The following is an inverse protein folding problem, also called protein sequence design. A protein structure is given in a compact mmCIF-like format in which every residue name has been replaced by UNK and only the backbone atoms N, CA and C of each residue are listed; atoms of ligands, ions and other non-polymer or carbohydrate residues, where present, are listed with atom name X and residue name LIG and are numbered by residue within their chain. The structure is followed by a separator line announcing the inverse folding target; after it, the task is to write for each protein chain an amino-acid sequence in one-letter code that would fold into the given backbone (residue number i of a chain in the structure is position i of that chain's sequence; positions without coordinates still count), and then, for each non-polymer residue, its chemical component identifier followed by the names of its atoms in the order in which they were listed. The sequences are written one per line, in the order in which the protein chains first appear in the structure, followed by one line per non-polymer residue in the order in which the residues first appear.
data_IF_947167804497
#
_entry.id   IF_947167804497
#
_cell.length_a   1.000
_cell.length_b   1.000
_cell.length_c   1.000
_cell.angle_alpha   90.00
_cell.angle_beta   90.00
_cell.angle_gamma   90.00
#
_symmetry.space_group_name_H-M   'P 1'
#
loop_
_entity.id
_entity.type
_entity.pdbx_description
1 polymer ?
#
# COMPACT_ATOMS: atom_id res chain seq x y z
N UNK A 1 -4.89 62.01 0.52
CA UNK A 1 -4.85 60.80 1.24
C UNK A 1 -5.36 59.77 0.11
N UNK A 2 -4.95 58.20 0.25
CA UNK A 2 -5.40 57.08 -0.50
C UNK A 2 -5.16 57.07 -1.24
N UNK A 3 -4.15 56.20 -2.20
CA UNK A 3 -4.62 54.67 -2.26
C UNK A 3 -5.68 54.02 -3.36
N UNK A 4 -5.28 53.27 -3.87
CA UNK A 4 -4.45 52.16 -4.03
C UNK A 4 -4.34 52.44 -5.70
N UNK A 5 -3.17 51.61 -6.01
CA UNK A 5 -3.19 50.57 -7.72
C UNK A 5 -3.87 49.24 -6.87
N UNK A 6 -4.80 48.72 -8.04
CA UNK A 6 -5.18 47.42 -8.13
C UNK A 6 -4.19 46.48 -8.84
N UNK A 7 -3.42 46.12 -7.62
CA UNK A 7 -2.46 45.02 -8.18
C UNK A 7 -2.76 43.86 -8.50
N UNK A 8 -2.14 43.50 -9.57
CA UNK A 8 -1.75 42.11 -9.68
C UNK A 8 -3.26 40.89 -9.83
N UNK A 9 -3.25 40.42 -11.25
CA UNK A 9 -3.73 39.41 -11.40
C UNK A 9 -3.33 37.72 -11.03
N UNK A 10 -3.24 37.82 -9.52
CA UNK A 10 -2.97 36.43 -8.45
C UNK A 10 -4.56 35.37 -8.48
N UNK A 11 -4.36 34.79 -10.09
CA UNK A 11 -4.71 33.96 -10.14
C UNK A 11 -4.35 32.99 -9.11
N UNK A 12 -5.42 32.62 -8.04
CA UNK A 12 -5.14 31.69 -7.48
C UNK A 12 -5.14 30.34 -8.26
N UNK A 13 -4.40 29.48 -8.49
CA UNK A 13 -4.43 28.43 -8.86
C UNK A 13 -5.16 27.11 -8.38
N UNK A 14 -6.11 26.58 -9.44
CA UNK A 14 -7.20 25.69 -8.30
C UNK A 14 -6.57 24.80 -7.67
N UNK A 15 -6.66 24.66 -6.00
CA UNK A 15 -6.69 23.70 -5.19
C UNK A 15 -5.94 22.42 -5.85
N UNK A 16 -5.03 21.76 -6.26
CA UNK A 16 -4.88 20.51 -6.35
C UNK A 16 -6.28 19.75 -5.68
N UNK A 17 -7.11 19.23 -6.63
CA UNK A 17 -7.75 18.26 -5.51
C UNK A 17 -7.04 17.32 -5.07
N UNK A 18 -7.11 17.24 -3.52
CA UNK A 18 -6.83 15.87 -2.85
C UNK A 18 -7.30 14.71 -3.23
N UNK A 19 -6.50 14.08 -3.71
CA UNK A 19 -6.74 12.70 -4.15
C UNK A 19 -7.66 11.84 -3.25
N UNK A 20 -8.76 11.88 -4.13
CA UNK A 20 -9.80 11.24 -3.08
C UNK A 20 -9.52 9.64 -2.92
N UNK A 21 -9.39 9.88 -1.39
CA UNK A 21 -8.95 8.50 -0.67
C UNK A 21 -10.10 7.38 -0.45
N UNK A 22 -9.84 7.25 -1.28
CA UNK A 22 -11.04 5.64 -1.69
C UNK A 22 -11.25 4.88 -0.30
N UNK A 23 -12.76 4.66 0.06
CA UNK A 23 -12.34 4.03 1.17
C UNK A 23 -12.09 2.65 0.50
N UNK A 24 -10.74 1.64 1.77
CA UNK A 24 -10.75 0.46 1.90
C UNK A 24 -11.75 -0.62 0.69
N UNK A 25 -11.54 -1.33 0.21
CA UNK A 25 -12.70 -1.99 -0.75
C UNK A 25 -13.18 -3.05 0.47
N UNK A 26 -14.61 -2.76 0.66
CA UNK A 26 -15.45 -3.66 1.04
C UNK A 26 -14.90 -4.93 1.54
N UNK A 27 -14.55 -5.35 2.91
CA UNK A 27 -14.03 -6.71 3.30
C UNK A 27 -15.41 -7.85 2.41
N UNK A 28 -17.18 -7.45 2.45
CA UNK A 28 -17.51 -8.45 1.77
C UNK A 28 -17.46 -8.48 0.46
N UNK A 29 -16.82 -7.60 -0.74
CA UNK A 29 -17.23 -7.23 -1.97
C UNK A 29 -15.71 -7.80 -2.78
N UNK A 30 -15.16 -8.93 -1.66
CA UNK A 30 -14.11 -9.69 -2.40
C UNK A 30 -14.47 -10.73 -3.23
N UNK A 31 -15.27 -10.50 -4.10
CA UNK A 31 -16.19 -11.62 -5.19
C UNK A 31 -17.11 -12.14 -4.50
N UNK A 32 -18.96 -11.85 -4.29
CA UNK A 32 -19.88 -12.50 -4.14
C UNK A 32 -19.43 -13.88 -4.78
N UNK A 33 -19.93 -15.20 -4.31
CA UNK A 33 -20.03 -16.43 -4.77
C UNK A 33 -21.18 -16.34 -5.64
N UNK A 34 -21.10 -16.47 -6.97
CA UNK A 34 -22.37 -17.21 -7.82
C UNK A 34 -22.88 -18.73 -7.46
N UNK A 35 -24.09 -18.96 -7.13
CA UNK A 35 -24.42 -20.40 -6.68
C UNK A 35 -23.95 -20.80 -7.04
N UNK A 36 -23.43 -22.05 -5.97
CA UNK A 36 -23.19 -23.91 -6.67
C UNK A 36 -21.84 -23.92 -6.86
N UNK A 37 -20.93 -23.46 -7.24
CA UNK A 37 -19.07 -24.01 -6.65
C UNK A 37 -18.54 -23.37 -5.61
N UNK A 38 -18.34 -23.76 -4.93
CA UNK A 38 -17.61 -22.81 -3.47
C UNK A 38 -16.43 -22.85 -3.44
N UNK A 39 -15.43 -23.90 -4.29
CA UNK A 39 -14.33 -24.49 -4.19
C UNK A 39 -13.37 -23.29 -5.04
N UNK A 40 -14.34 -23.26 -6.50
CA UNK A 40 -13.98 -22.17 -7.51
C UNK A 40 -13.52 -21.06 -6.92
N UNK A 41 -14.76 -20.30 -6.35
CA UNK A 41 -14.49 -18.96 -5.81
C UNK A 41 -13.89 -18.46 -4.52
N UNK A 42 -13.29 -19.88 -3.94
CA UNK A 42 -12.37 -20.01 -2.79
C UNK A 42 -11.12 -19.83 -3.61
N UNK A 43 -10.84 -20.29 -4.42
CA UNK A 43 -9.62 -20.21 -5.44
C UNK A 43 -9.10 -18.47 -5.96
N UNK A 44 -10.49 -18.22 -6.59
CA UNK A 44 -10.44 -16.87 -7.17
C UNK A 44 -10.53 -15.57 -5.95
N UNK A 45 -11.02 -15.92 -4.83
CA UNK A 45 -10.58 -15.00 -3.60
C UNK A 45 -9.19 -15.09 -3.06
N UNK A 46 -8.02 -16.42 -3.21
CA UNK A 46 -7.14 -16.07 -2.54
C UNK A 46 -6.17 -15.50 -3.54
N UNK A 47 -6.52 -16.08 -4.53
CA UNK A 47 -5.85 -15.46 -6.55
C UNK A 47 -5.80 -13.64 -5.83
N UNK A 48 -7.04 -13.29 -5.60
CA UNK A 48 -7.54 -11.58 -5.45
C UNK A 48 -6.62 -11.16 -4.05
N UNK A 49 -6.70 -12.02 -3.21
CA UNK A 49 -5.57 -11.54 -1.89
C UNK A 49 -4.27 -11.27 -2.38
N UNK A 50 -3.81 -12.46 -3.11
CA UNK A 50 -2.23 -12.15 -3.27
C UNK A 50 -2.42 -10.86 -4.08
N UNK A 51 -3.01 -10.72 -5.51
CA UNK A 51 -2.72 -9.44 -6.11
C UNK A 51 -3.00 -8.13 -5.45
N UNK A 52 -4.27 -8.09 -4.13
CA UNK A 52 -4.13 -6.97 -3.79
C UNK A 52 -2.88 -6.74 -2.60
N UNK A 53 -2.38 -7.83 -1.88
CA UNK A 53 -1.25 -7.70 -1.05
C UNK A 53 0.34 -7.61 -2.01
N UNK A 54 0.14 -7.42 -3.14
CA UNK A 54 0.74 -7.25 -3.98
C UNK A 54 0.81 -5.73 -4.30
N UNK A 55 -0.15 -5.65 -4.87
CA UNK A 55 -0.42 -3.79 -5.04
C UNK A 55 -0.47 -2.99 -3.96
N UNK A 56 -0.52 -3.69 -2.52
CA UNK A 56 -0.10 -2.47 -1.55
C UNK A 56 1.75 -2.46 -1.35
N UNK A 57 2.21 -3.90 -1.50
CA UNK A 57 3.55 -4.01 -1.17
C UNK A 57 4.40 -2.70 -2.72
N UNK A 58 3.82 -2.40 -3.83
CA UNK A 58 3.80 -1.55 -4.47
C UNK A 58 3.93 -0.13 -4.18
N UNK A 59 2.72 0.06 -4.05
CA UNK A 59 2.12 1.80 -3.30
C UNK A 59 3.53 1.80 -2.19
N UNK A 60 3.61 0.96 -1.26
CA UNK A 60 4.69 1.13 -0.17
C UNK A 60 6.13 1.24 -1.01
N UNK A 61 6.28 0.70 -1.63
CA UNK A 61 7.76 0.83 -2.30
C UNK A 61 7.79 2.73 -3.22
N UNK A 62 6.67 2.78 -3.76
CA UNK A 62 6.58 3.64 -4.64
C UNK A 62 6.56 5.24 -3.55
N UNK A 63 5.71 4.74 -2.82
CA UNK A 63 5.28 6.11 -1.13
C UNK A 63 7.16 6.30 -0.61
N UNK A 64 8.38 5.34 -0.48
CA UNK A 64 9.47 5.03 0.18
C UNK A 64 10.24 5.57 -0.84
N UNK A 65 10.07 5.79 -1.97
CA UNK A 65 10.91 6.00 -3.05
C UNK A 65 10.76 7.89 -3.43
N UNK A 66 8.82 7.98 -3.19
CA UNK A 66 9.32 9.67 -3.16
C UNK A 66 9.56 10.35 -1.87
N UNK A 67 9.29 9.91 -0.55
CA UNK A 67 9.77 10.46 0.88
C UNK A 67 11.32 10.28 1.02
N UNK A 68 12.17 9.35 0.69
CA UNK A 68 13.58 9.12 1.06
C UNK A 68 14.07 10.48 0.55
N UNK A 69 13.91 11.21 -1.08
CA UNK A 69 15.06 12.08 -1.23
C UNK A 69 14.05 13.92 -0.09
N UNK A 70 13.19 13.70 0.22
CA UNK A 70 12.47 14.91 0.50
C UNK A 70 12.92 14.78 2.61
N UNK A 71 13.38 13.36 2.82
CA UNK A 71 13.60 13.28 4.13
C UNK A 71 15.04 14.06 3.91
N UNK A 72 16.00 13.15 2.87
CA UNK A 72 17.20 13.58 2.97
C UNK A 72 17.67 15.45 2.84
N UNK A 73 16.70 15.67 2.15
CA UNK A 73 17.00 17.01 1.72
C UNK A 73 16.34 17.79 2.34
N UNK A 74 15.49 17.47 3.72
CA UNK A 74 14.96 18.29 4.80
C UNK A 74 15.96 18.84 5.72
N UNK A 75 16.09 19.76 6.00
CA UNK A 75 17.54 20.59 6.26
C UNK A 75 16.84 20.48 8.27
N UNK A 76 15.25 20.01 8.44
CA UNK A 76 15.32 19.93 10.08
C UNK A 76 15.38 21.18 11.02
N UNK A 77 15.63 22.04 10.61
CA UNK A 77 16.22 23.27 11.75
C UNK A 77 18.02 23.07 12.04
N UNK A 78 18.53 22.78 10.78
CA UNK A 78 20.05 22.72 11.50
C UNK A 78 20.67 24.12 11.19
N UNK A 79 21.32 24.32 12.01
CA UNK A 79 22.01 25.74 12.35
C UNK A 79 20.81 26.95 13.01
N UNK A 80 20.04 26.54 13.13
CA UNK A 80 18.84 26.99 14.30
C UNK A 80 18.99 26.84 15.52
N UNK A 81 19.50 27.71 16.50
CA UNK A 81 19.75 27.08 18.18
C UNK A 81 18.66 26.77 18.82
N UNK A 82 17.60 27.46 18.34
CA UNK A 82 16.33 26.87 19.12
C UNK A 82 15.60 25.66 18.26
N UNK A 83 16.29 24.99 16.82
CA UNK A 83 15.66 23.84 16.56
C UNK A 83 16.47 22.83 16.88
N UNK A 84 17.85 22.95 17.17
CA UNK A 84 18.25 21.42 17.65
C UNK A 84 18.18 20.07 18.02
N UNK A 85 17.25 20.29 18.99
CA UNK A 85 16.57 19.16 19.71
C UNK A 85 15.45 18.97 19.02
N UNK A 86 14.73 19.23 18.07
CA UNK A 86 13.98 19.44 17.33
C UNK A 86 14.63 18.26 16.00
N UNK A 87 15.44 18.77 15.80
CA UNK A 87 16.03 18.09 14.60
C UNK A 87 16.80 17.15 14.98
N UNK A 88 17.28 16.67 16.29
CA UNK A 88 17.78 15.50 16.49
C UNK A 88 16.97 14.29 16.93
N UNK A 89 15.59 15.09 17.22
CA UNK A 89 14.70 13.82 17.65
C UNK A 89 14.19 13.62 16.37
N UNK A 90 14.09 14.34 15.26
CA UNK A 90 13.47 13.98 13.79
C UNK A 90 14.50 13.03 13.07
N UNK A 91 16.02 13.46 13.29
CA UNK A 91 16.63 12.52 12.66
C UNK A 91 16.89 11.34 13.40
N UNK A 92 16.65 11.25 14.75
CA UNK A 92 17.00 10.04 15.36
C UNK A 92 15.25 9.15 15.12
N UNK A 93 14.38 9.35 14.45
CA UNK A 93 13.34 8.96 13.90
C UNK A 93 13.56 8.33 12.35
N UNK A 94 14.36 9.44 11.72
CA UNK A 94 13.96 9.37 10.31
C UNK A 94 15.74 8.38 9.92
N UNK A 95 16.87 8.95 10.70
CA UNK A 95 17.67 8.10 10.00
C UNK A 95 18.88 7.48 11.03
N UNK A 96 18.66 7.63 12.57
CA UNK A 96 20.11 7.37 13.05
C UNK A 96 19.69 5.58 13.88
N UNK A 97 18.85 4.94 13.55
CA UNK A 97 17.85 3.77 14.11
C UNK A 97 17.26 2.70 13.61
N UNK A 98 17.00 3.38 11.92
CA UNK A 98 16.08 2.29 10.91
C UNK A 98 15.01 2.45 11.11
N UNK A 99 14.31 3.18 11.87
CA UNK A 99 12.80 2.80 12.46
C UNK A 99 12.34 2.44 10.95
N UNK A 100 11.90 3.92 10.66
CA UNK A 100 10.26 3.65 9.45
C UNK A 100 11.08 3.36 8.61
N UNK A 101 12.20 3.84 7.92
CA UNK A 101 12.48 2.76 6.21
C UNK A 101 12.20 1.23 6.87
N UNK A 102 13.36 0.65 7.32
CA UNK A 102 13.15 -0.68 7.81
C UNK A 102 11.87 -1.32 7.97
N UNK A 103 11.18 -0.80 8.71
CA UNK A 103 9.86 -1.20 9.15
C UNK A 103 8.63 -0.75 7.70
N UNK A 104 8.85 -0.42 6.73
CA UNK A 104 8.24 -0.08 5.42
C UNK A 104 8.44 -1.37 4.65
N UNK A 105 10.22 -1.67 4.75
CA UNK A 105 10.80 -2.39 4.12
C UNK A 105 9.97 -3.62 4.27
N UNK A 106 10.16 -3.62 5.98
CA UNK A 106 9.58 -5.24 6.63
C UNK A 106 8.06 -5.49 6.59
N UNK A 107 7.57 -4.80 5.86
CA UNK A 107 6.03 -4.41 5.69
C UNK A 107 5.70 -4.58 3.97
N UNK A 108 6.66 -4.53 3.10
CA UNK A 108 6.99 -4.50 2.05
C UNK A 108 6.99 -6.20 1.78
N UNK A 109 8.15 -6.73 2.69
CA UNK A 109 8.19 -8.31 2.52
C UNK A 109 7.03 -8.84 3.04
N UNK A 110 6.84 -8.72 3.93
CA UNK A 110 5.43 -9.41 4.95
C UNK A 110 4.17 -9.18 3.59
N UNK A 111 4.32 -8.47 3.00
CA UNK A 111 3.04 -8.27 2.01
C UNK A 111 3.44 -9.11 0.39
N UNK A 112 4.40 -9.23 0.45
CA UNK A 112 5.15 -10.07 -0.94
C UNK A 112 4.85 -11.61 -0.14
N UNK A 113 5.33 -12.02 1.36
CA UNK A 113 5.03 -13.28 1.67
C UNK A 113 4.11 -13.75 1.68
N UNK A 114 2.95 -12.70 2.37
CA UNK A 114 1.44 -13.12 2.48
C UNK A 114 0.85 -13.41 1.17
N UNK A 115 1.23 -12.71 0.15
CA UNK A 115 0.68 -13.14 -1.58
C UNK A 115 0.95 -13.93 -2.12
N UNK A 116 2.40 -14.65 -1.65
CA UNK A 116 3.31 -15.94 -2.24
C UNK A 116 2.07 -16.93 -1.30
N UNK A 117 1.62 -17.07 -0.02
CA UNK A 117 1.34 -18.29 0.57
C UNK A 117 -0.45 -17.99 -0.04
N UNK A 118 -1.07 -17.21 -0.16
CA UNK A 118 -2.05 -16.62 -1.02
C UNK A 118 -2.03 -17.84 -2.44
N UNK A 119 -1.11 -17.51 -3.20
CA UNK A 119 -1.65 -17.86 -4.29
C UNK A 119 -0.48 -19.67 -4.27
N UNK A 120 -0.18 -19.98 -3.03
CA UNK A 120 -0.12 -21.22 -2.80
C UNK A 120 -1.21 -21.78 -2.26
N UNK A 121 -1.90 -21.56 -1.70
CA UNK A 121 -3.43 -21.88 -1.19
C UNK A 121 -4.43 -21.88 -2.18
N UNK A 122 -4.58 -21.13 -3.45
CA UNK A 122 -5.15 -21.02 -4.22
C UNK A 122 -4.94 -21.97 -5.55
N UNK A 123 -3.27 -22.50 -5.27
CA UNK A 123 -3.01 -23.51 -6.26
C UNK A 123 -2.71 -25.06 -6.05
N UNK A 124 -2.88 -24.97 -4.56
CA UNK A 124 -3.26 -26.13 -3.49
C UNK A 124 -4.90 -26.99 -3.61
N UNK A 125 -5.58 -25.66 -3.67
CA UNK A 125 -7.43 -25.91 -3.55
C UNK A 125 -7.39 -26.59 -5.28
N UNK A 126 -6.92 -25.79 -5.95
CA UNK A 126 -6.90 -26.12 -7.86
C UNK A 126 -6.64 -27.57 -8.01
N UNK A 127 -5.68 -28.63 -7.48
CA UNK A 127 -4.86 -29.59 -7.39
C UNK A 127 -5.92 -30.48 -6.36
N UNK A 128 -6.43 -30.32 -5.40
CA UNK A 128 -6.84 -31.02 -4.76
C UNK A 128 -9.03 -30.97 -5.66
N UNK A 129 -9.38 -29.96 -6.11
CA UNK A 129 -10.47 -29.84 -6.69
C UNK A 129 -10.18 -30.83 -8.27
N UNK A 130 -8.78 -30.78 -9.03
CA UNK A 130 -8.86 -31.99 -9.93
C UNK A 130 -8.52 -33.09 -9.71
N UNK A 131 -7.65 -33.80 -8.81
CA UNK A 131 -7.78 -35.06 -8.13
C UNK A 131 -9.29 -35.97 -7.75
N UNK A 132 -9.93 -34.50 -7.11
CA UNK A 132 -11.59 -34.94 -6.63
C UNK A 132 -11.85 -35.53 -7.61
N UNK A 133 -12.18 -35.02 -8.70
CA UNK A 133 -13.33 -34.53 -9.74
C UNK A 133 -12.38 -35.83 -10.96
N UNK A 134 -11.55 -36.12 -10.98
CA UNK A 134 -10.51 -37.51 -11.16
C UNK A 134 -11.22 -38.87 -10.89
N UNK A 135 -11.22 -38.70 -9.36
CA UNK A 135 -11.53 -39.85 -8.54
C UNK A 135 -12.82 -40.30 -8.68
N UNK A 136 -13.55 -39.13 -8.71
CA UNK A 136 -15.22 -39.56 -9.14
C UNK A 136 -15.45 -40.10 -10.51
N UNK A 137 -14.77 -39.62 -11.75
CA UNK A 137 -14.71 -40.19 -13.19
C UNK A 137 -14.91 -41.71 -13.09
N UNK A 138 -13.51 -42.36 -12.48
CA UNK A 138 -13.44 -43.85 -12.12
C UNK A 138 -13.89 -44.65 -11.62
N UNK A 139 -14.93 -43.70 -10.88
CA UNK A 139 -16.40 -45.18 -9.99
C UNK A 139 -17.34 -44.95 -10.73
N UNK A 140 -17.48 -44.47 -11.67
CA UNK A 140 -18.86 -44.48 -12.59
C UNK A 140 -18.62 -45.99 -14.28
#
# INVERSE_FOLDING_TARGET
MTGDKKLGSNALEPCVAMPEITAAPNPLDWGQPVDGVGVLSEQGKWAARAADARKAAESLKEALAVAEPVLRSNYFGQGCAEGAALRDSLLAVVGTNGSWRNEIVDQINRLNDLADQCDRAASELSAADLDSAAGLRHDQ
#
